data_IF_433761306863
#
_entry.id   IF_433761306863
#
_cell.length_a   1.000
_cell.length_b   1.000
_cell.length_c   1.000
_cell.angle_alpha   90.00
_cell.angle_beta   90.00
_cell.angle_gamma   90.00
#
_symmetry.space_group_name_H-M   'P 1'
#
loop_
_entity.id
_entity.type
_entity.pdbx_description
1 polymer ?
#
# COMPACT_ATOMS: atom_id res chain seq x y z
N UNK A 1 6.31 -2.82 5.27
CA UNK A 1 6.07 -1.87 5.34
C UNK A 1 6.22 -1.02 6.49
N UNK A 2 5.87 -2.00 8.15
CA UNK A 2 5.70 -1.38 9.24
C UNK A 2 7.47 -1.09 9.17
N UNK A 3 8.52 -1.30 8.95
CA UNK A 3 9.68 -0.83 8.75
C UNK A 3 9.91 0.46 7.93
N UNK A 4 8.62 1.09 6.72
CA UNK A 4 8.95 2.35 6.51
C UNK A 4 8.12 3.60 7.19
N UNK A 5 7.14 2.77 7.42
CA UNK A 5 5.51 3.58 8.42
C UNK A 5 5.46 3.52 9.44
N UNK A 6 6.13 2.67 10.34
CA UNK A 6 5.85 2.23 11.86
C UNK A 6 5.02 1.27 11.69
N UNK A 7 4.65 1.40 13.45
CA UNK A 7 3.49 0.27 14.01
C UNK A 7 4.07 -0.92 14.02
N UNK A 8 3.18 -1.79 14.92
CA UNK A 8 3.73 -3.27 15.72
C UNK A 8 3.63 -4.30 14.68
N UNK A 9 3.63 -5.51 15.95
CA UNK A 9 3.56 -6.41 14.58
C UNK A 9 2.30 -6.89 14.30
N UNK A 10 0.82 -6.26 14.51
CA UNK A 10 -0.33 -6.00 14.20
C UNK A 10 0.05 -5.67 12.74
N UNK A 11 0.82 -5.31 11.92
CA UNK A 11 0.55 -4.64 10.59
C UNK A 11 1.97 -5.80 9.82
N UNK A 12 1.88 -6.80 10.64
CA UNK A 12 2.31 -8.29 9.56
C UNK A 12 1.19 -9.04 8.87
N UNK A 13 0.06 -8.55 8.85
CA UNK A 13 -1.26 -9.37 7.98
C UNK A 13 -1.41 -8.12 7.20
N UNK A 14 -1.46 -7.93 6.30
CA UNK A 14 -2.03 -7.26 4.80
C UNK A 14 -3.46 -6.48 5.25
N UNK A 15 -3.88 -7.03 6.01
CA UNK A 15 -5.48 -7.12 6.14
C UNK A 15 -5.92 -5.80 7.08
N UNK A 16 -4.06 -5.62 8.05
CA UNK A 16 -4.47 -4.72 9.38
C UNK A 16 -4.56 -3.70 9.18
N UNK A 17 -3.65 -3.22 7.71
CA UNK A 17 -3.29 -1.86 7.38
C UNK A 17 -4.73 -1.49 7.18
N UNK A 18 -5.49 -1.72 7.18
CA UNK A 18 -7.28 -0.67 6.54
C UNK A 18 -7.09 -0.07 8.06
N UNK A 19 -6.69 -0.49 8.83
CA UNK A 19 -6.63 0.46 10.38
C UNK A 19 -5.36 1.38 10.48
N UNK A 20 -4.32 1.42 9.56
CA UNK A 20 -3.38 2.35 9.44
C UNK A 20 -4.53 4.05 9.72
N UNK A 21 -3.36 5.05 9.93
CA UNK A 21 -4.11 6.11 10.01
C UNK A 21 -5.66 6.46 10.11
N UNK A 22 -5.91 7.58 9.07
CA UNK A 22 -7.20 7.76 8.62
C UNK A 22 -7.83 7.31 6.84
N UNK A 23 -9.32 7.36 6.73
CA UNK A 23 -9.22 6.77 5.29
C UNK A 23 -9.07 7.84 4.61
N UNK A 24 -8.76 7.68 2.77
CA UNK A 24 -8.45 8.20 2.12
C UNK A 24 -8.89 7.65 0.90
N UNK A 25 -9.00 8.38 -0.45
CA UNK A 25 -8.46 8.51 -1.59
C UNK A 25 -7.43 7.65 -2.48
N UNK A 26 -6.78 7.20 -3.32
CA UNK A 26 -5.88 6.64 -4.02
C UNK A 26 -5.43 8.11 -4.51
N UNK A 27 -4.30 8.72 -3.51
CA UNK A 27 -3.08 9.02 -3.81
C UNK A 27 -1.69 9.00 -3.33
N UNK A 28 -0.86 9.88 -3.72
CA UNK A 28 0.57 9.60 -3.11
C UNK A 28 1.01 9.59 -1.87
N UNK A 29 1.85 8.72 -1.19
CA UNK A 29 1.53 8.47 0.20
C UNK A 29 0.82 7.74 0.93
N UNK A 30 -0.21 7.61 -0.14
CA UNK A 30 -1.30 6.54 0.65
C UNK A 30 -1.27 4.88 0.81
N UNK A 31 -1.05 4.50 2.32
CA UNK A 31 -0.85 3.05 2.00
C UNK A 31 -2.09 2.37 1.13
N UNK A 32 -2.06 1.26 0.43
CA UNK A 32 -2.91 0.90 -0.70
C UNK A 32 -2.96 -0.57 -0.35
N UNK A 33 -3.88 -1.16 0.37
CA UNK A 33 -4.26 -2.44 1.28
C UNK A 33 -5.27 -3.04 0.21
N UNK A 34 -4.79 -4.28 -0.41
CA UNK A 34 -5.71 -5.36 -0.59
C UNK A 34 -6.26 -6.76 0.32
N UNK A 35 -6.71 -7.67 0.01
CA UNK A 35 -7.45 -8.42 0.72
C UNK A 35 -5.80 -9.38 1.25
N UNK A 36 -4.88 -9.43 0.81
CA UNK A 36 -3.41 -10.36 1.08
C UNK A 36 -2.40 -9.57 0.63
N UNK A 37 -2.51 -8.26 0.39
CA UNK A 37 -1.10 -7.71 -0.25
C UNK A 37 -1.36 -5.90 0.26
N UNK A 38 -0.07 -5.08 0.46
CA UNK A 38 -0.47 -3.88 1.00
C UNK A 38 0.78 -3.32 0.04
N UNK A 39 0.93 -1.95 0.13
CA UNK A 39 1.80 -1.23 -0.36
C UNK A 39 1.30 0.22 0.04
N UNK A 40 2.66 0.88 -0.55
CA UNK A 40 2.27 2.76 -0.67
C UNK A 40 2.20 3.17 -2.11
N UNK A 41 1.62 3.72 -2.28
CA UNK A 41 1.19 4.56 -3.38
C UNK A 41 2.64 5.96 -4.10
N UNK A 42 3.42 5.47 -4.48
CA UNK A 42 4.43 6.52 -4.91
C UNK A 42 4.50 7.68 -5.91
N UNK A 43 3.46 7.26 -6.97
CA UNK A 43 3.47 7.94 -8.33
C UNK A 43 2.07 7.30 -8.69
N UNK A 44 1.77 8.01 -10.03
CA UNK A 44 1.21 7.16 -11.13
C UNK A 44 1.99 7.40 -12.34
N UNK A 45 1.41 5.78 -13.00
CA UNK A 45 1.95 5.45 -14.39
C UNK A 45 1.54 6.58 -15.09
N UNK A 46 1.67 6.33 -16.53
CA UNK A 46 1.04 7.06 -17.85
C UNK A 46 -0.24 5.92 -18.24
N UNK A 47 0.26 4.75 -18.03
CA UNK A 47 -1.22 4.01 -18.17
C UNK A 47 -2.44 4.07 -17.51
N UNK A 48 -2.76 5.12 -15.94
CA UNK A 48 -3.71 5.03 -15.34
C UNK A 48 -3.41 4.84 -14.44
N UNK A 49 -2.38 3.51 -14.13
CA UNK A 49 -2.48 2.82 -13.00
C UNK A 49 -1.27 3.49 -11.78
N UNK A 50 -1.33 3.09 -10.89
CA UNK A 50 -0.51 3.87 -9.68
C UNK A 50 0.81 2.61 -9.51
N UNK A 51 1.68 3.83 -9.74
CA UNK A 51 3.22 3.26 -8.48
C UNK A 51 3.14 2.61 -7.58
N UNK A 52 3.07 1.51 -7.19
CA UNK A 52 3.17 1.25 -5.89
C UNK A 52 4.76 0.63 -5.19
N UNK A 53 4.65 0.59 -4.48
CA UNK A 53 6.29 0.05 -3.46
C UNK A 53 5.56 -0.67 -2.57
N UNK A 54 5.94 -1.92 -2.58
CA UNK A 54 5.56 -2.92 -1.43
C UNK A 54 6.75 -3.92 -1.22
N UNK A 55 6.35 -4.41 0.12
CA UNK A 55 8.06 -5.17 0.88
C UNK A 55 8.15 -6.40 0.29
N UNK A 56 6.56 -7.16 0.40
CA UNK A 56 6.27 -9.05 0.01
C UNK A 56 5.98 -9.02 -1.56
N UNK A 57 6.56 -8.15 -3.02
CA UNK A 57 6.02 -8.37 -4.06
C UNK A 57 7.00 -9.63 -4.73
N UNK A 58 6.45 -10.85 -4.65
CA UNK A 58 7.28 -12.01 -4.59
C UNK A 58 8.49 -11.84 -4.29
N UNK A 59 7.95 -11.71 -2.55
CA UNK A 59 9.73 -12.18 -2.01
C UNK A 59 10.32 -11.06 -1.53
N UNK A 60 10.16 -9.95 -2.34
CA UNK A 60 10.90 -8.83 -2.24
C UNK A 60 10.43 -7.58 -2.23
N UNK A 61 11.23 -6.46 -2.10
CA UNK A 61 11.02 -5.02 -2.08
C UNK A 61 10.40 -4.76 -3.65
N UNK A 62 9.44 -4.26 -4.30
CA UNK A 62 9.39 -3.70 -5.61
C UNK A 62 8.28 -2.39 -6.10
N UNK A 63 8.46 -1.80 -6.60
CA UNK A 63 7.85 -0.68 -7.18
C UNK A 63 7.53 -0.97 -8.37
N UNK A 64 6.28 -0.73 -8.89
CA UNK A 64 5.67 -0.88 -9.83
C UNK A 64 4.45 -0.66 -10.39
N UNK A 65 3.91 -0.46 -11.75
CA UNK A 65 2.63 0.12 -12.00
C UNK A 65 1.88 -1.34 -11.61
N UNK A 66 0.45 -0.70 -11.22
CA UNK A 66 -0.64 -1.75 -10.19
C UNK A 66 -2.00 -0.99 -10.30
N UNK A 67 -2.72 -1.70 -10.57
CA UNK A 67 -4.17 -1.91 -10.47
C UNK A 67 -4.73 -1.64 -9.13
N UNK A 68 -5.19 -0.63 -8.49
CA UNK A 68 -5.64 -0.71 -7.33
C UNK A 68 -7.46 -0.42 -6.98
N UNK A 69 -7.95 -1.14 -8.04
CA UNK A 69 -9.47 -1.50 -8.12
C UNK A 69 -9.61 -2.50 -6.89
N UNK A 70 -10.68 -1.53 -5.51
CA UNK A 70 -11.24 -2.57 -4.51
C UNK A 70 -9.93 -2.63 -3.83
N UNK A 71 -9.25 -1.76 -3.72
CA UNK A 71 -8.39 -1.57 -2.40
C UNK A 71 -9.12 -0.18 -1.20
N UNK A 72 -8.60 -0.55 -0.23
CA UNK A 72 -8.82 0.25 0.56
C UNK A 72 -7.61 1.14 0.75
N UNK A 73 -7.43 2.32 0.99
CA UNK A 73 -6.48 3.41 0.85
C UNK A 73 -6.40 4.40 2.14
N UNK A 74 -5.50 4.39 3.56
CA UNK A 74 -5.19 5.00 4.31
C UNK A 74 -3.75 5.92 4.27
N UNK A 75 -3.65 7.27 5.20
CA UNK A 75 -2.86 7.98 5.40
C UNK A 75 -2.36 8.15 6.61
N UNK A 76 -1.27 8.06 6.93
CA UNK A 76 -1.09 8.31 8.45
C UNK A 76 -0.98 9.88 9.11
#
# INVERSE_FOLDING_TARGET
>A
MRTQLGGGPEFNLARNWRKYGRPSGPQVGAVVVWNSHVGIITGRAANGKWIVKSGNDGGRVRERARSVAGATFRVG
#
